data_IF_367033724331
#
_entry.id   IF_367033724331
#
_cell.length_a   1.000
_cell.length_b   1.000
_cell.length_c   1.000
_cell.angle_alpha   90.00
_cell.angle_beta   90.00
_cell.angle_gamma   90.00
#
_symmetry.space_group_name_H-M   'P 1'
#
loop_
_entity.id
_entity.type
_entity.pdbx_description
1 polymer ?
#
# COMPACT_ATOMS: atom_id res chain seq x y z
N UNK A 1 14.23 -5.09 19.87
CA UNK A 1 13.76 -3.46 20.12
C UNK A 1 11.99 -3.55 20.11
N UNK A 2 11.26 -3.21 20.40
CA UNK A 2 9.31 -3.41 20.54
C UNK A 2 9.12 -2.81 19.18
N UNK A 3 8.72 -3.77 18.26
CA UNK A 3 8.09 -3.50 16.68
C UNK A 3 6.38 -2.83 17.11
N UNK A 4 6.04 -1.48 17.08
CA UNK A 4 4.97 -0.73 17.84
C UNK A 4 4.29 -1.26 16.71
N UNK A 5 4.94 -1.02 14.83
CA UNK A 5 3.74 -1.36 13.96
C UNK A 5 2.81 -2.87 14.37
N UNK A 6 4.25 -3.75 14.23
CA UNK A 6 3.73 -5.17 14.33
C UNK A 6 2.46 -5.65 15.51
N UNK A 7 2.98 -4.96 16.60
CA UNK A 7 1.99 -4.48 17.86
C UNK A 7 0.49 -4.62 17.31
N UNK A 8 0.20 -3.23 16.77
CA UNK A 8 -0.73 -2.73 16.47
C UNK A 8 -1.06 -3.35 14.84
N UNK A 9 -0.91 -4.35 14.26
CA UNK A 9 -1.23 -4.74 13.45
C UNK A 9 -1.59 -6.50 13.96
N UNK A 10 -1.33 -6.99 15.20
CA UNK A 10 -1.56 -8.16 15.70
C UNK A 10 -3.00 -8.10 16.33
N UNK A 11 -3.18 -6.94 16.62
CA UNK A 11 -4.44 -6.58 17.22
C UNK A 11 -5.89 -5.97 16.23
N UNK A 12 -5.12 -5.51 14.77
CA UNK A 12 -6.28 -4.98 13.86
C UNK A 12 -6.44 -6.36 13.21
N UNK A 13 -7.80 -6.20 12.65
CA UNK A 13 -8.98 -7.17 11.44
C UNK A 13 -8.55 -6.38 10.14
N UNK A 14 -6.68 -7.14 9.72
CA UNK A 14 -6.96 -6.61 8.58
C UNK A 14 -7.64 -7.60 7.18
N UNK A 15 -8.50 -8.71 7.85
CA UNK A 15 -9.12 -9.46 7.25
C UNK A 15 -10.02 -9.11 6.06
N UNK A 16 -10.73 -7.99 6.87
CA UNK A 16 -11.64 -7.10 6.36
C UNK A 16 -11.72 -6.17 5.78
N UNK A 17 -10.76 -5.54 5.67
CA UNK A 17 -10.14 -4.32 5.14
C UNK A 17 -11.05 -3.52 4.29
N UNK A 18 -10.64 -3.99 2.80
CA UNK A 18 -11.09 -3.91 1.81
C UNK A 18 -11.90 -5.00 1.23
N UNK A 19 -12.67 -5.69 2.28
CA UNK A 19 -14.29 -6.01 1.77
C UNK A 19 -15.23 -5.62 2.16
N UNK A 20 -15.23 -5.08 3.94
CA UNK A 20 -16.10 -5.06 4.54
C UNK A 20 -17.69 -3.68 4.13
N UNK A 21 -17.29 -2.88 2.97
CA UNK A 21 -17.95 -1.93 2.01
C UNK A 21 -17.91 -1.36 1.30
N UNK A 22 -18.90 -0.82 0.50
CA UNK A 22 -18.29 -0.32 -0.51
C UNK A 22 -17.23 0.80 -0.53
N UNK A 23 -17.43 1.87 0.21
CA UNK A 23 -16.23 2.75 0.26
C UNK A 23 -14.89 2.35 0.39
N UNK A 24 -14.41 1.24 0.82
CA UNK A 24 -13.12 0.04 1.13
C UNK A 24 -12.88 -0.71 0.02
N UNK A 25 -14.01 -1.20 -0.68
CA UNK A 25 -13.87 -2.29 -1.40
C UNK A 25 -13.27 -0.98 -2.83
N UNK A 26 -13.07 0.34 -3.06
CA UNK A 26 -12.99 1.08 -4.02
C UNK A 26 -10.93 0.98 -4.72
N UNK A 27 -10.38 1.10 -3.07
CA UNK A 27 -9.04 0.93 -3.23
C UNK A 27 -8.91 -0.85 -3.96
N UNK A 28 -9.54 -1.57 -3.42
CA UNK A 28 -9.14 -2.82 -3.92
C UNK A 28 -9.50 -3.16 -5.43
N UNK A 29 -10.70 -2.58 -5.93
CA UNK A 29 -11.28 -2.84 -7.30
C UNK A 29 -10.12 -1.95 -8.10
N UNK A 30 -9.73 -0.76 -7.84
CA UNK A 30 -8.69 0.52 -8.53
C UNK A 30 -7.79 -0.47 -8.54
N UNK A 31 -7.18 -1.06 -7.75
CA UNK A 31 -5.72 -1.46 -7.64
C UNK A 31 -5.80 -2.70 -8.34
N UNK A 32 -6.36 -3.99 -7.97
CA UNK A 32 -6.76 -5.40 -8.72
C UNK A 32 -6.67 -5.05 -10.82
N UNK A 33 -7.84 -4.07 -10.99
CA UNK A 33 -7.77 -3.42 -12.16
C UNK A 33 -6.94 -2.68 -12.78
N UNK A 34 -5.81 -2.05 -12.49
CA UNK A 34 -4.74 -1.77 -12.84
C UNK A 34 -3.54 -2.53 -12.75
N UNK A 35 -3.42 -3.24 -11.66
CA UNK A 35 -2.57 -4.55 -11.80
C UNK A 35 -2.66 -5.52 -13.09
N UNK A 36 -3.78 -6.08 -13.42
CA UNK A 36 -4.45 -6.88 -14.43
C UNK A 36 -3.84 -6.11 -15.86
N UNK A 37 -3.88 -4.66 -15.86
CA UNK A 37 -3.39 -4.22 -16.67
C UNK A 37 -1.48 -3.87 -16.87
N UNK A 38 -1.18 -3.92 -16.22
CA UNK A 38 0.32 -3.76 -15.92
C UNK A 38 0.98 -4.91 -15.79
N UNK A 39 0.58 -6.00 -15.43
CA UNK A 39 1.33 -7.59 -15.34
C UNK A 39 0.78 -8.22 -16.17
N UNK A 40 1.28 -7.91 -17.68
CA UNK A 40 0.90 -9.03 -18.80
C UNK A 40 1.87 -10.05 -18.76
N UNK A 41 0.91 -11.70 -19.31
CA UNK A 41 1.40 -12.57 -19.28
C UNK A 41 1.91 -13.44 -17.48
N UNK A 42 2.28 -14.62 -17.17
CA UNK A 42 2.73 -15.25 -16.19
C UNK A 42 3.96 -14.24 -15.42
N UNK A 43 4.26 -13.62 -14.73
CA UNK A 43 5.17 -12.94 -13.35
C UNK A 43 5.35 -13.49 -12.65
N UNK A 44 6.68 -13.70 -11.88
CA UNK A 44 7.24 -13.84 -10.35
C UNK A 44 7.27 -12.45 -9.84
N UNK A 45 6.14 -12.43 -8.52
CA UNK A 45 5.80 -11.49 -8.19
C UNK A 45 5.78 -11.83 -6.93
N UNK A 46 6.86 -10.89 -6.10
CA UNK A 46 7.03 -10.56 -4.38
C UNK A 46 5.61 -9.77 -3.82
N UNK A 47 5.27 -9.84 -3.46
CA UNK A 47 4.74 -8.79 -2.34
C UNK A 47 4.93 -8.78 -1.22
N UNK A 48 5.62 -7.47 -0.70
CA UNK A 48 6.47 -7.66 0.65
C UNK A 48 5.64 -6.83 1.74
N UNK A 49 4.99 -6.96 2.18
CA UNK A 49 4.01 -7.01 3.69
C UNK A 49 2.55 -6.77 2.67
N UNK A 50 2.06 -8.23 2.60
CA UNK A 50 1.05 -8.70 1.61
C UNK A 50 -0.54 -8.48 2.42
N UNK A 51 -0.20 -8.21 4.12
CA UNK A 51 -1.28 -7.94 4.97
C UNK A 51 -1.65 -9.46 5.01
N UNK A 52 -3.34 -9.77 4.89
CA UNK A 52 -3.82 -10.78 5.01
C UNK A 52 -3.63 -11.89 3.49
N UNK A 53 -2.90 -10.78 2.34
CA UNK A 53 -2.90 -11.72 1.18
C UNK A 53 -3.93 -11.21 0.12
N UNK A 54 -4.77 -10.42 0.36
CA UNK A 54 -5.88 -10.03 -0.95
C UNK A 54 -5.66 -9.81 -2.11
N UNK A 55 -4.47 -9.11 -2.28
CA UNK A 55 -3.63 -8.95 -3.98
C UNK A 55 -3.27 -9.68 -4.22
N UNK A 56 -1.97 -11.08 -3.55
CA UNK A 56 -1.16 -11.82 -3.73
C UNK A 56 -2.32 -12.87 -4.02
N UNK A 57 -3.66 -12.93 -3.67
CA UNK A 57 -4.40 -14.37 -4.20
C UNK A 57 -5.08 -13.63 -5.19
N UNK A 58 -5.44 -12.55 -5.57
CA UNK A 58 -5.73 -11.94 -6.77
C UNK A 58 -5.25 -12.08 -7.65
N UNK A 59 -3.60 -12.14 -7.83
CA UNK A 59 -2.69 -12.06 -8.61
C UNK A 59 -2.39 -13.98 -9.00
N UNK A 60 -2.49 -14.50 -7.78
CA UNK A 60 -2.35 -16.23 -8.09
C UNK A 60 -3.75 -16.09 -8.93
N UNK A 61 -4.60 -15.77 -8.74
CA UNK A 61 -5.84 -16.62 -9.37
C UNK A 61 -5.70 -16.20 -11.38
N UNK A 62 -4.82 -15.12 -11.53
CA UNK A 62 -4.31 -14.64 -12.84
C UNK A 62 -3.19 -15.04 -13.70
N UNK A 63 -2.74 -16.19 -12.64
CA UNK A 63 -1.95 -17.00 -13.13
C UNK A 63 -0.22 -16.73 -12.83
N UNK A 64 0.05 -15.72 -12.03
CA UNK A 64 1.34 -15.13 -11.69
C UNK A 64 1.80 -16.27 -10.89
N UNK A 65 2.92 -16.70 -10.69
CA UNK A 65 4.24 -17.52 -9.24
C UNK A 65 3.83 -15.82 -8.35
N UNK A 66 3.35 -16.17 -7.04
CA UNK A 66 3.50 -14.82 -5.91
C UNK A 66 3.93 -15.87 -4.68
N UNK A 67 4.94 -14.99 -4.63
CA UNK A 67 5.67 -14.86 -3.25
C UNK A 67 4.78 -13.77 -1.93
N UNK A 68 3.84 -14.06 -1.27
CA UNK A 68 3.17 -13.09 -0.48
C UNK A 68 4.16 -12.80 0.77
N UNK A 69 4.94 -11.90 1.57
CA UNK A 69 5.55 -12.02 3.13
C UNK A 69 4.62 -10.60 3.36
N UNK A 70 4.80 -11.00 4.80
CA UNK A 70 4.79 -10.39 6.17
C UNK A 70 5.37 -10.07 6.97
N UNK A 71 5.63 -8.95 7.88
CA UNK A 71 6.39 -9.01 9.21
C UNK A 71 5.63 -9.35 10.25
N UNK A 72 4.43 -8.95 10.37
CA UNK A 72 3.09 -9.67 11.22
C UNK A 72 3.21 -11.28 11.37
N UNK A 73 3.50 -12.12 12.31
CA UNK A 73 3.31 -13.47 11.98
C UNK A 73 1.74 -14.04 11.81
N UNK A 74 0.89 -13.35 12.26
CA UNK A 74 -0.71 -13.60 12.64
C UNK A 74 -1.21 -13.03 11.38
N UNK A 75 -0.83 -12.20 10.43
CA UNK A 75 -0.96 -12.28 8.81
C UNK A 75 -0.50 -13.36 7.79
N UNK A 76 0.88 -13.65 8.23
CA UNK A 76 1.20 -15.12 7.21
C UNK A 76 0.29 -16.16 7.94
N UNK A 77 0.24 -16.90 9.05
CA UNK A 77 -1.16 -17.61 9.67
C UNK A 77 -2.27 -17.48 8.95
N UNK A 78 -2.85 -16.41 9.28
CA UNK A 78 -4.08 -16.37 7.70
C UNK A 78 -3.99 -16.80 6.53
N UNK A 79 -3.01 -15.85 6.04
CA UNK A 79 -2.57 -16.13 4.66
C UNK A 79 -2.80 -18.04 3.66
N UNK A 80 -2.02 -18.24 4.75
CA UNK A 80 -1.40 -19.94 5.05
C UNK A 80 -2.85 -20.53 5.24
N UNK A 81 -4.22 -20.69 6.08
CA UNK A 81 -5.27 -20.77 6.53
C UNK A 81 -6.21 -21.10 5.02
N UNK A 82 -6.06 -19.78 4.59
CA UNK A 82 -6.61 -19.38 3.02
C UNK A 82 -5.69 -19.93 2.07
N UNK A 83 -4.80 -20.42 2.26
CA UNK A 83 -4.25 -21.61 1.10
C UNK A 83 -4.64 -22.53 1.14
N UNK A 84 -4.71 -22.65 2.40
CA UNK A 84 -4.81 -24.51 2.95
C UNK A 84 -6.29 -24.96 2.59
N UNK A 85 -7.13 -23.79 2.79
CA UNK A 85 -8.65 -23.83 2.32
C UNK A 85 -9.38 -23.57 0.57
N UNK A 86 -8.80 -22.81 0.06
CA UNK A 86 -8.75 -22.25 -1.28
C UNK A 86 -7.65 -23.13 -2.36
N UNK A 87 -7.20 -23.58 -2.19
CA UNK A 87 -5.78 -24.13 -2.99
C UNK A 87 -5.08 -22.90 -3.45
N UNK A 88 -4.61 -22.44 -3.53
CA UNK A 88 -3.92 -21.04 -3.84
C UNK A 88 -2.81 -21.49 -4.03
N UNK A 89 -1.98 -21.28 -5.19
CA UNK A 89 -0.39 -21.38 -5.43
C UNK A 89 0.16 -20.12 -5.42
N UNK A 90 0.10 -19.79 -3.81
CA UNK A 90 0.92 -18.69 -3.16
C UNK A 90 2.07 -19.36 -1.98
N UNK A 91 3.61 -19.17 -2.01
CA UNK A 91 4.03 -19.11 -0.98
C UNK A 91 4.07 -17.62 -0.23
N UNK A 92 4.50 -18.28 1.48
CA UNK A 92 4.45 -17.47 2.17
C UNK A 92 5.75 -17.41 2.89
N UNK A 93 5.95 -16.12 3.84
CA UNK A 93 6.85 -16.02 4.90
C UNK A 93 6.94 -14.79 5.76
N UNK A 94 7.15 -14.95 6.85
CA UNK A 94 7.20 -13.89 7.74
C UNK A 94 8.63 -13.30 7.83
N UNK A 95 8.64 -11.94 7.21
CA UNK A 95 10.00 -11.56 6.43
C UNK A 95 9.83 -9.92 6.62
N UNK A 96 11.22 -9.05 7.11
CA UNK A 96 11.04 -7.87 7.03
C UNK A 96 11.21 -6.96 5.93
N UNK A 97 10.69 -6.05 4.99
CA UNK A 97 10.84 -5.40 3.42
C UNK A 97 12.45 -5.16 3.79
N UNK A 98 13.48 -4.40 5.15
CA UNK A 98 14.45 -4.36 5.16
C UNK A 98 15.38 -5.30 4.88
N UNK A 99 14.81 -6.10 4.89
CA UNK A 99 15.93 -7.47 4.94
C UNK A 99 15.44 -8.37 4.41
N UNK A 100 15.71 -9.04 2.95
CA UNK A 100 15.38 -9.97 2.07
C UNK A 100 16.54 -10.52 1.19
N UNK A 101 17.47 -11.12 2.36
CA UNK A 101 18.27 -11.40 2.14
C UNK A 101 17.98 -13.15 1.85
N UNK A 102 16.86 -13.94 2.02
CA UNK A 102 16.81 -15.26 1.74
C UNK A 102 16.38 -15.25 0.40
N UNK A 103 16.14 -14.15 -0.26
CA UNK A 103 16.38 -13.87 -1.78
C UNK A 103 17.41 -13.88 -2.58
N UNK A 104 17.20 -14.48 -3.82
CA UNK A 104 18.65 -14.06 -5.06
C UNK A 104 18.45 -12.47 -4.68
N UNK A 105 19.55 -11.83 -5.24
CA UNK A 105 19.53 -10.82 -6.12
C UNK A 105 18.64 -11.06 -7.94
N UNK A 106 17.72 -10.39 -8.57
CA UNK A 106 16.72 -10.35 -9.25
C UNK A 106 16.13 -11.93 -9.78
N UNK A 107 15.57 -12.15 -8.63
CA UNK A 107 14.87 -13.24 -8.41
C UNK A 107 13.53 -12.41 -9.14
N UNK A 108 12.34 -11.69 -9.00
CA UNK A 108 11.08 -11.68 -9.35
C UNK A 108 10.89 -10.63 -10.33
N UNK A 109 10.11 -10.53 -11.15
CA UNK A 109 9.76 -9.49 -12.48
C UNK A 109 9.23 -8.36 -11.48
N UNK A 110 8.20 -8.65 -10.31
CA UNK A 110 7.58 -7.74 -9.86
C UNK A 110 7.80 -7.86 -8.36
N UNK A 111 7.86 -6.35 -7.83
CA UNK A 111 7.93 -6.77 -6.39
C UNK A 111 6.69 -5.41 -5.89
N UNK A 112 6.09 -5.59 -5.30
CA UNK A 112 5.09 -5.26 -3.92
C UNK A 112 5.40 -4.74 -3.27
N UNK A 113 5.46 -3.08 -2.95
CA UNK A 113 5.68 -2.78 -1.64
C UNK A 113 4.39 -1.78 -0.79
N UNK A 114 3.15 -2.44 -0.78
CA UNK A 114 2.66 -2.13 -0.66
C UNK A 114 1.51 -1.69 1.06
N UNK A 115 3.15 -1.62 2.25
CA UNK A 115 2.83 -1.70 3.22
C UNK A 115 4.00 -0.97 3.91
N UNK A 116 4.73 -1.07 3.64
CA UNK A 116 6.61 -1.17 4.71
C UNK A 116 7.11 0.41 4.92
N UNK A 117 6.46 1.24 3.15
CA UNK A 117 6.97 2.42 3.02
C UNK A 117 6.47 3.48 4.15
N UNK A 118 5.04 3.15 4.11
CA UNK A 118 4.41 4.44 5.30
C UNK A 118 4.80 4.25 6.40
N UNK A 119 5.00 2.99 6.96
CA UNK A 119 5.34 2.33 8.10
C UNK A 119 6.99 2.98 8.90
N UNK A 120 8.01 2.95 7.53
CA UNK A 120 9.06 3.31 8.10
C UNK A 120 9.52 5.35 8.35
N UNK A 121 9.03 5.35 9.62
CA UNK A 121 9.52 6.53 10.21
C UNK A 121 11.07 7.29 9.59
N UNK A 122 12.32 6.21 9.52
CA UNK A 122 13.43 6.37 9.86
C UNK A 122 13.71 6.36 8.00
N UNK A 123 14.44 7.37 8.11
CA UNK A 123 14.76 7.35 6.51
C UNK A 123 16.02 6.65 5.77
N UNK A 124 17.06 6.08 6.92
CA UNK A 124 18.13 5.00 6.36
C UNK A 124 17.48 3.79 6.16
N UNK A 125 16.09 3.20 6.99
CA UNK A 125 15.05 2.31 6.71
C UNK A 125 14.53 2.06 5.07
N UNK A 126 13.94 3.80 5.26
CA UNK A 126 13.40 3.53 3.88
C UNK A 126 14.16 3.73 2.45
N UNK A 127 15.62 4.11 2.86
CA UNK A 127 16.61 3.52 1.44
C UNK A 127 16.74 2.12 1.99
N UNK A 128 16.98 1.76 2.81
CA UNK A 128 17.02 -0.01 2.69
C UNK A 128 16.07 -0.70 2.43
N UNK A 129 15.20 -0.32 2.75
CA UNK A 129 13.98 -1.21 2.18
C UNK A 129 13.70 -0.68 0.43
N UNK A 130 13.92 0.28 0.13
CA UNK A 130 13.97 0.17 -1.30
C UNK A 130 15.27 -0.20 -2.00
N UNK A 131 16.72 -0.27 -1.41
CA UNK A 131 17.45 -1.03 -1.70
C UNK A 131 17.23 -2.46 -1.93
N UNK A 132 16.90 -2.96 -0.69
CA UNK A 132 16.26 -4.60 -1.19
C UNK A 132 15.19 -4.69 -1.62
N UNK A 133 14.01 -3.83 -1.92
CA UNK A 133 13.21 -4.34 -3.18
C UNK A 133 14.00 -4.12 -4.73
N UNK A 134 14.91 -3.23 -4.94
CA UNK A 134 15.10 -3.13 -6.15
C UNK A 134 16.66 -4.27 -6.63
N UNK A 135 17.53 -4.78 -5.27
CA UNK A 135 17.75 -5.93 -5.53
C UNK A 135 17.28 -6.88 -5.90
N UNK A 136 16.20 -7.47 -5.08
CA UNK A 136 15.64 -8.64 -5.69
C UNK A 136 14.69 -8.82 -6.64
N UNK A 137 14.61 -7.67 -7.31
CA UNK A 137 13.86 -6.95 -8.81
C UNK A 137 14.82 -7.80 -9.52
N UNK A 138 14.46 -7.97 -10.48
CA UNK A 138 15.09 -8.47 -11.88
C UNK A 138 14.86 -6.78 -12.89
N UNK A 139 16.42 -6.37 -13.68
CA UNK A 139 16.44 -5.47 -14.38
C UNK A 139 15.44 -6.00 -15.61
N UNK A 140 14.65 -4.57 -15.74
CA UNK A 140 13.22 -4.15 -16.52
C UNK A 140 12.10 -4.64 -15.88
N UNK A 141 12.52 -5.01 -14.82
CA UNK A 141 11.24 -5.52 -13.57
C UNK A 141 10.55 -4.02 -13.19
N UNK A 142 8.97 -4.26 -12.10
CA UNK A 142 7.99 -3.51 -11.71
C UNK A 142 8.41 -3.74 -10.56
N UNK A 143 8.61 -2.42 -9.89
CA UNK A 143 8.24 -1.91 -8.58
C UNK A 143 6.67 -1.08 -8.61
N UNK A 144 6.08 -1.37 -7.94
CA UNK A 144 5.09 -1.02 -7.06
C UNK A 144 5.25 -0.52 -5.85
N UNK A 145 4.88 1.06 -5.00
CA UNK A 145 4.98 1.21 -3.50
C UNK A 145 3.82 1.95 -3.31
N UNK A 146 3.29 1.38 -2.23
CA UNK A 146 1.78 2.40 -1.39
C UNK A 146 2.78 3.41 -0.37
N UNK A 147 1.92 4.61 -0.42
CA UNK A 147 2.09 5.56 0.57
C UNK A 147 0.85 6.06 0.55
N UNK A 148 1.23 6.77 1.51
CA UNK A 148 0.09 7.99 2.40
C UNK A 148 0.07 9.38 1.83
N UNK A 149 -0.21 10.22 1.16
CA UNK A 149 -0.27 11.41 1.03
C UNK A 149 -0.18 12.87 2.35
N UNK A 150 1.07 13.14 1.97
CA UNK A 150 1.10 13.89 3.30
C UNK A 150 0.13 14.99 3.89
N UNK A 151 -0.52 15.31 2.52
CA UNK A 151 -1.49 16.59 2.60
C UNK A 151 -3.13 16.23 2.59
N UNK A 152 -3.15 15.19 2.77
CA UNK A 152 -4.20 14.81 2.63
C UNK A 152 -4.83 13.97 4.02
N UNK A 153 -3.29 12.96 4.82
CA UNK A 153 -4.33 12.91 5.85
C UNK A 153 -4.59 14.10 7.31
N UNK A 154 -3.90 15.09 7.38
CA UNK A 154 -4.49 16.01 8.29
C UNK A 154 -6.02 16.30 7.81
N UNK A 155 -6.40 16.56 6.47
CA UNK A 155 -8.02 17.06 6.63
C UNK A 155 -8.81 15.36 6.66
N UNK A 156 -7.63 14.30 6.62
CA UNK A 156 -8.80 13.05 7.43
C UNK A 156 -9.34 12.68 8.39
N UNK A 157 -7.93 13.02 9.37
CA UNK A 157 -8.38 12.82 10.40
C UNK A 157 -9.17 14.43 11.20
N UNK A 158 -8.88 15.25 10.88
CA UNK A 158 -9.66 16.50 11.43
C UNK A 158 -11.68 15.99 11.05
N UNK A 159 -11.70 15.36 9.58
CA UNK A 159 -13.16 14.62 9.46
C UNK A 159 -13.64 13.85 10.51
N UNK A 160 -12.53 13.13 10.71
CA UNK A 160 -12.76 12.17 11.91
C UNK A 160 -13.37 12.30 13.24
N UNK A 161 -12.81 13.05 13.68
CA UNK A 161 -12.99 14.02 14.81
C UNK A 161 -11.81 15.11 15.46
N UNK A 162 -12.70 15.74 15.91
CA UNK A 162 -12.37 17.50 16.15
C UNK A 162 -11.24 17.12 17.22
N UNK A 163 -10.99 16.07 17.96
CA UNK A 163 -9.28 16.12 18.62
C UNK A 163 -8.57 16.80 17.90
N UNK A 164 -8.46 16.14 16.94
CA UNK A 164 -7.05 16.16 16.08
C UNK A 164 -7.30 17.50 14.87
N UNK A 165 -7.83 18.39 15.21
CA UNK A 165 -8.05 19.71 14.75
C UNK A 165 -7.25 20.16 15.72
N UNK A 166 -5.44 19.96 15.35
CA UNK A 166 -4.45 20.77 16.16
C UNK A 166 -3.78 21.30 15.30
N UNK A 167 -2.98 22.07 16.07
CA UNK A 167 -2.55 23.59 15.06
C UNK A 167 -0.66 22.71 14.78
N UNK A 168 -0.47 22.16 16.43
CA UNK A 168 1.31 21.16 16.47
C UNK A 168 0.97 20.08 15.49
N UNK A 169 0.37 19.37 15.64
CA UNK A 169 -0.50 18.26 14.98
C UNK A 169 -0.45 18.28 13.66
N UNK A 170 -0.62 19.84 13.14
CA UNK A 170 -0.66 20.20 11.84
C UNK A 170 0.45 20.41 11.04
N UNK A 171 1.30 21.29 11.84
CA UNK A 171 2.50 22.22 11.42
C UNK A 171 3.69 20.80 11.64
N UNK A 172 3.79 19.30 12.63
CA UNK A 172 4.48 18.40 12.36
C UNK A 172 3.85 17.57 11.26
N UNK A 173 3.06 17.21 11.55
CA UNK A 173 2.51 16.74 9.47
C UNK A 173 2.98 17.21 8.15
N UNK A 174 2.97 18.42 8.23
CA UNK A 174 3.10 19.19 7.08
C UNK A 174 4.68 19.46 6.92
N UNK A 175 5.49 19.84 7.99
CA UNK A 175 6.88 20.15 8.56
C UNK A 175 7.71 18.54 8.08
N UNK A 176 7.29 17.12 8.38
CA UNK A 176 8.00 16.17 8.76
C UNK A 176 7.34 14.83 7.95
N UNK A 177 6.21 14.89 8.07
CA UNK A 177 5.43 14.10 7.49
C UNK A 177 5.91 12.71 8.10
N UNK A 178 6.11 12.50 9.38
CA UNK A 178 6.16 11.50 10.40
C UNK A 178 4.74 12.12 11.66
N UNK A 179 4.21 11.03 12.03
CA UNK A 179 3.82 10.78 12.98
C UNK A 179 4.51 9.82 14.18
N UNK A 180 4.60 9.71 15.10
CA UNK A 180 5.40 8.48 16.42
C UNK A 180 4.19 7.76 16.78
N UNK A 181 4.29 6.80 17.64
CA UNK A 181 3.14 6.22 18.33
C UNK A 181 3.48 6.71 19.76
N UNK A 182 4.25 7.17 20.32
CA UNK A 182 4.48 8.04 21.37
C UNK A 182 4.05 8.95 21.47
N UNK A 183 3.64 10.09 19.96
CA UNK A 183 3.02 11.51 20.27
C UNK A 183 1.96 11.26 20.48
N UNK A 184 1.39 12.75 21.48
CA UNK A 184 0.17 12.92 22.07
C UNK A 184 -1.18 12.42 21.59
N UNK A 185 -0.90 13.65 19.81
CA UNK A 185 -1.82 12.88 18.77
C UNK A 185 -1.44 11.63 18.12
N UNK A 186 -1.45 10.65 18.75
CA UNK A 186 -1.45 9.67 17.71
C UNK A 186 -2.62 8.86 17.25
N UNK A 187 -3.05 8.85 15.97
CA UNK A 187 -4.15 8.41 15.63
C UNK A 187 -4.29 7.04 15.36
N UNK A 188 -2.94 6.53 15.37
CA UNK A 188 -2.40 5.32 14.71
C UNK A 188 -1.21 4.78 15.18
N UNK A 189 -0.49 4.36 14.24
CA UNK A 189 1.01 3.86 14.97
C UNK A 189 1.85 4.70 13.88
N UNK A 190 3.56 4.21 14.26
CA UNK A 190 4.42 4.98 13.56
C UNK A 190 4.11 5.05 11.92
N UNK A 191 4.11 6.11 11.54
CA UNK A 191 3.44 6.62 10.17
C UNK A 191 4.51 7.26 9.82
N UNK A 192 4.80 7.83 7.95
CA UNK A 192 5.64 8.23 7.68
C UNK A 192 4.49 8.88 6.12
N UNK A 193 4.37 9.93 6.15
CA UNK A 193 3.49 10.76 4.71
C UNK A 193 4.31 11.13 3.91
N UNK A 194 4.23 10.55 2.44
CA UNK A 194 4.87 11.33 1.86
C UNK A 194 4.22 12.30 0.72
N UNK A 195 5.08 13.42 0.43
CA UNK A 195 4.69 14.35 -1.27
C UNK A 195 4.41 13.70 -2.13
N UNK A 196 3.76 13.89 -3.40
CA UNK A 196 3.84 12.53 -4.95
C UNK A 196 4.76 13.35 -4.64
N UNK A 197 5.48 14.33 -4.88
CA UNK A 197 6.87 14.95 -5.60
C UNK A 197 7.78 14.14 -5.12
N UNK A 198 7.80 14.29 -3.66
CA UNK A 198 9.16 13.16 -3.26
C UNK A 198 9.29 11.71 -3.22
N UNK A 199 7.74 11.10 -3.52
CA UNK A 199 7.72 9.65 -4.37
C UNK A 199 8.43 9.81 -5.58
N UNK A 200 7.91 10.71 -6.55
CA UNK A 200 8.79 10.56 -8.01
C UNK A 200 9.95 10.87 -7.92
N UNK A 201 10.83 11.50 -6.92
CA UNK A 201 12.11 12.07 -6.50
C UNK A 201 12.86 10.86 -6.09
N UNK A 202 12.28 10.00 -5.22
CA UNK A 202 12.97 8.65 -4.46
C UNK A 202 13.05 7.90 -5.73
N UNK A 203 12.05 7.80 -6.79
CA UNK A 203 12.18 6.53 -7.96
C UNK A 203 13.35 6.85 -8.83
N UNK A 204 13.24 8.13 -9.22
CA UNK A 204 14.11 8.53 -10.13
C UNK A 204 15.76 8.51 -9.74
N UNK A 205 15.92 8.92 -8.12
CA UNK A 205 17.32 8.73 -7.61
C UNK A 205 17.66 7.55 -7.54
N UNK A 206 16.59 6.53 -7.46
CA UNK A 206 16.93 4.91 -7.24
C UNK A 206 17.09 4.07 -8.46
N UNK A 207 17.54 4.95 -9.94
CA UNK A 207 16.95 4.13 -10.98
C UNK A 207 16.30 3.93 -11.63
N UNK A 208 14.67 4.18 -11.05
CA UNK A 208 13.28 3.85 -11.64
C UNK A 208 12.62 5.07 -12.60
N UNK A 209 12.28 3.81 -13.68
CA UNK A 209 11.40 4.88 -14.55
C UNK A 209 10.09 4.91 -14.34
N UNK A 210 9.53 5.95 -13.40
CA UNK A 210 7.92 6.32 -13.67
C UNK A 210 7.35 5.48 -14.58
N UNK A 211 6.27 4.84 -14.69
CA UNK A 211 5.62 4.23 -15.75
C UNK A 211 4.19 4.42 -15.25
N UNK A 212 3.46 4.74 -13.95
CA UNK A 212 2.34 4.70 -13.28
C UNK A 212 2.34 5.70 -12.13
N UNK A 213 1.54 5.91 -11.98
CA UNK A 213 1.50 6.93 -10.63
C UNK A 213 -0.37 7.13 -10.77
N UNK A 214 -1.15 6.42 -9.52
CA UNK A 214 -2.38 6.39 -9.67
C UNK A 214 -3.27 6.32 -7.46
N UNK A 215 -4.11 7.27 -7.73
CA UNK A 215 -4.78 7.13 -6.52
C UNK A 215 -5.50 5.80 -6.25
N UNK A 216 -5.29 5.15 -5.09
CA UNK A 216 -6.13 3.96 -4.89
C UNK A 216 -7.82 3.97 -4.51
N UNK A 217 -8.15 4.78 -3.81
CA UNK A 217 -9.80 5.46 -3.55
C UNK A 217 -9.95 6.69 -3.77
N UNK A 218 -8.78 7.62 -4.18
CA UNK A 218 -9.36 9.36 -4.20
C UNK A 218 -9.87 9.81 -2.88
N UNK A 219 -10.84 10.85 -3.25
CA UNK A 219 -12.00 11.17 -2.42
C UNK A 219 -12.92 10.20 -1.72
N UNK A 220 -13.06 9.32 -1.70
CA UNK A 220 -13.89 8.33 -1.71
C UNK A 220 -14.05 7.92 -0.05
N UNK A 221 -12.93 8.15 0.68
CA UNK A 221 -13.27 8.12 2.03
C UNK A 221 -13.73 9.45 2.65
N UNK A 222 -13.94 10.69 2.62
CA UNK A 222 -14.39 11.93 3.13
C UNK A 222 -15.80 11.86 2.94
N UNK A 223 -16.78 10.85 1.84
CA UNK A 223 -18.15 10.79 2.01
C UNK A 223 -18.47 9.14 1.91
N UNK A 224 -17.62 8.48 2.83
CA UNK A 224 -17.85 7.15 2.83
C UNK A 224 -19.45 6.95 3.18
N UNK A 225 -19.79 7.52 4.09
CA UNK A 225 -21.26 6.96 4.97
C UNK A 225 -22.36 7.02 3.41
N UNK A 226 -21.81 8.05 2.38
CA UNK A 226 -23.29 7.87 1.28
C UNK A 226 -22.82 6.68 0.21
N UNK A 227 -21.20 6.08 0.48
CA UNK A 227 -20.83 5.66 -0.90
C UNK A 227 -21.67 3.93 -0.54
N UNK A 228 -21.56 3.84 0.33
CA UNK A 228 -21.72 2.65 1.64
C UNK A 228 -23.59 2.85 1.26
N UNK A 229 -24.07 3.64 1.22
CA UNK A 229 -25.51 3.35 1.01
C UNK A 229 -25.91 3.68 -0.99
N UNK A 230 -25.27 3.87 -1.91
CA UNK A 230 -25.31 3.38 -3.01
C UNK A 230 -25.54 2.00 -3.61
N UNK A 231 -26.78 2.06 -4.46
CA UNK A 231 -26.78 0.67 -4.90
C UNK A 231 -25.84 0.19 -5.66
N UNK A 232 -25.75 -0.81 -6.36
CA UNK A 232 -24.66 -1.94 -6.84
C UNK A 232 -24.63 -1.05 -8.05
N UNK A 233 -25.45 -0.43 -8.89
CA UNK A 233 -25.41 0.28 -10.07
C UNK A 233 -24.38 1.73 -9.69
N UNK A 234 -24.68 2.29 -9.00
CA UNK A 234 -24.37 3.31 -8.60
C UNK A 234 -22.97 3.86 -8.32
N UNK A 235 -22.87 2.74 -7.27
CA UNK A 235 -21.65 2.11 -7.27
C UNK A 235 -20.40 2.02 -8.42
N UNK A 236 -21.15 1.14 -9.05
CA UNK A 236 -20.05 1.13 -10.37
C UNK A 236 -19.93 1.88 -11.33
N UNK A 237 -20.73 2.51 -11.42
CA UNK A 237 -20.79 4.45 -11.54
C UNK A 237 -19.78 5.04 -11.64
N UNK A 238 -19.74 5.15 -9.97
CA UNK A 238 -18.31 5.54 -8.95
C UNK A 238 -17.05 4.85 -9.07
N UNK A 239 -17.03 3.40 -9.07
CA UNK A 239 -15.80 3.02 -9.76
C UNK A 239 -15.07 3.29 -10.84
N UNK A 240 -15.93 3.31 -11.95
CA UNK A 240 -15.75 3.60 -13.47
C UNK A 240 -15.07 5.46 -13.39
N UNK A 241 -16.17 5.85 -13.11
CA UNK A 241 -15.54 7.30 -12.75
C UNK A 241 -14.14 7.35 -11.72
N UNK A 242 -13.92 7.07 -10.98
CA UNK A 242 -12.56 6.94 -10.54
C UNK A 242 -11.79 6.45 -11.06
N UNK A 243 -12.04 5.44 -12.05
CA UNK A 243 -10.49 4.45 -12.55
C UNK A 243 -10.69 5.31 -13.50
N UNK A 244 -11.02 6.31 -14.38
CA UNK A 244 -11.21 7.52 -15.58
C UNK A 244 -10.11 8.33 -15.16
N UNK A 245 -9.51 8.72 -13.73
CA UNK A 245 -9.61 9.98 -13.05
C UNK A 245 -8.43 10.03 -12.30
N UNK A 246 -8.23 8.54 -11.76
CA UNK A 246 -7.03 8.05 -10.61
C UNK A 246 -5.72 8.28 -11.15
N UNK A 247 -5.75 8.89 -12.37
CA UNK A 247 -3.80 8.53 -12.66
C UNK A 247 -3.54 10.29 -12.85
N UNK A 248 -4.57 11.52 -12.63
CA UNK A 248 -4.77 12.76 -12.51
C UNK A 248 -3.95 13.47 -11.46
N UNK A 249 -2.92 13.86 -12.10
CA UNK A 249 -1.73 14.81 -10.45
C UNK A 249 -3.05 15.03 -9.56
N UNK A 250 -3.82 15.92 -9.53
CA UNK A 250 -5.09 16.27 -8.67
C UNK A 250 -5.73 15.51 -7.72
N UNK A 251 -5.84 14.66 -8.13
CA UNK A 251 -6.55 13.15 -7.62
C UNK A 251 -5.76 12.45 -6.72
N UNK A 252 -4.22 12.37 -7.25
CA UNK A 252 -3.03 11.77 -6.38
C UNK A 252 -3.34 12.36 -4.66
N UNK A 253 -3.16 13.76 -4.48
CA UNK A 253 -3.09 14.60 -3.58
C UNK A 253 -4.47 14.15 -3.10
N UNK A 254 -5.29 14.04 -3.22
CA UNK A 254 -6.71 13.76 -2.33
C UNK A 254 -7.34 12.01 -2.37
N UNK A 255 -6.81 11.28 -2.52
CA UNK A 255 -6.25 10.01 -2.14
C UNK A 255 -5.83 9.83 -0.89
N UNK A 256 -6.27 8.49 -0.11
CA UNK A 256 -5.80 7.96 1.45
C UNK A 256 -4.92 7.08 1.02
N UNK A 257 -4.93 6.42 0.57
CA UNK A 257 -3.66 5.32 -0.81
C UNK A 257 -3.21 5.80 -2.19
N UNK A 258 -1.62 5.81 -2.72
CA UNK A 258 -1.59 6.51 -3.84
C UNK A 258 -0.41 5.25 -3.99
N UNK A 259 -0.51 4.71 -5.12
CA UNK A 259 0.23 3.85 -5.67
C UNK A 259 1.60 4.02 -6.71
N UNK A 260 2.75 4.60 -6.66
CA UNK A 260 3.89 4.37 -7.73
C UNK A 260 4.14 3.38 -8.19
N UNK A 261 4.30 3.41 -9.18
CA UNK A 261 5.08 2.18 -10.40
C UNK A 261 6.21 2.99 -10.98
N UNK A 262 7.26 1.97 -10.91
CA UNK A 262 8.15 2.20 -11.88
C UNK A 262 9.17 1.43 -12.56
N UNK A 263 9.73 1.22 -13.57
CA UNK A 263 10.61 0.11 -14.19
C UNK A 263 12.02 0.51 -13.65
N UNK A 264 12.53 -0.82 -13.39
CA UNK A 264 14.05 -0.65 -12.99
C UNK A 264 14.81 -0.69 -14.60
N UNK A 265 15.50 0.22 -14.41
CA UNK A 265 16.45 0.39 -15.92
C UNK A 265 17.59 -0.44 -16.15
#
# INVERSE_FOLDING_TARGET
>A
MKNYVVENYENYREEDRLSTNNARRIEYITTSRIFDELFDGSKKILDCAAGTGIYAFHLAERGHEVTATDITPRHVEIMDKIIAEKGYNVKTAVLDACDMSIYEDESFDVVLNMGPFYHLIDEEKRVQCMKESLRVLKKGGILATAYIPRYYIFQFIAMENDYFLDADLAKQLISTGVLRHDDEKCFWTDTYYSSVEEMEQLYKEHGLTVTDHFAQDGCTPQFREKVDKWSKEQFRIWCDYHYSVCREKSTLGSSNHVIIVGKKN
#
